data_IF_481160742528
#
_entry.id   IF_481160742528
#
_cell.length_a   1.000
_cell.length_b   1.000
_cell.length_c   1.000
_cell.angle_alpha   90.00
_cell.angle_beta   90.00
_cell.angle_gamma   90.00
#
_symmetry.space_group_name_H-M   'P 1'
#
loop_
_entity.id
_entity.type
_entity.pdbx_description
1 polymer ?
#
# COMPACT_ATOMS: atom_id res chain seq x y z
N UNK A 1 13.74 -1.14 9.01
CA UNK A 1 13.24 -0.71 9.96
C UNK A 1 12.82 0.73 9.95
N UNK A 2 11.44 1.02 9.48
CA UNK A 2 11.08 2.54 9.22
C UNK A 2 10.48 3.33 10.69
N UNK A 3 11.32 4.75 10.62
CA UNK A 3 10.74 5.55 11.71
C UNK A 3 10.28 6.47 11.42
N UNK A 4 9.34 6.83 11.79
CA UNK A 4 8.64 8.39 11.42
C UNK A 4 8.34 8.80 12.55
N UNK A 5 8.99 10.42 13.06
CA UNK A 5 9.20 11.37 13.96
C UNK A 5 8.58 12.71 13.76
N UNK A 6 7.08 12.79 14.37
CA UNK A 6 6.73 13.94 14.75
C UNK A 6 6.33 14.69 13.15
N UNK A 7 6.04 13.87 11.83
CA UNK A 7 5.57 13.84 10.92
C UNK A 7 4.39 14.67 11.08
N UNK A 8 4.26 15.78 10.04
CA UNK A 8 2.82 16.78 10.04
C UNK A 8 2.99 16.96 8.21
N UNK A 9 1.84 17.42 7.83
CA UNK A 9 1.46 17.49 6.59
C UNK A 9 0.67 18.40 5.97
N UNK A 10 0.64 19.81 5.80
CA UNK A 10 -0.09 20.89 5.81
C UNK A 10 -0.20 21.40 4.54
N UNK A 11 -1.83 21.77 4.03
CA UNK A 11 -2.24 22.18 2.84
C UNK A 11 -2.54 23.52 2.70
N UNK A 12 -2.23 24.23 2.07
CA UNK A 12 -3.00 25.88 1.68
C UNK A 12 -4.10 25.83 1.05
N UNK A 13 -5.04 25.65 1.17
CA UNK A 13 -6.33 26.30 0.92
C UNK A 13 -6.77 27.81 0.61
N UNK A 14 -7.67 28.32 -0.60
CA UNK A 14 -8.09 29.87 -0.27
C UNK A 14 -9.06 29.88 0.90
N UNK A 15 -9.86 28.93 2.06
CA UNK A 15 -9.74 28.89 2.95
C UNK A 15 -9.48 28.85 4.14
N UNK A 16 -8.38 28.73 4.10
CA UNK A 16 -6.78 28.21 4.74
C UNK A 16 -6.23 27.54 5.11
N UNK A 17 -5.35 27.07 5.97
CA UNK A 17 -4.54 26.03 6.05
C UNK A 17 -5.19 24.93 6.92
N UNK A 18 -5.30 23.59 5.69
CA UNK A 18 -5.45 22.08 6.21
C UNK A 18 -4.79 21.28 7.55
N UNK A 19 -4.46 21.22 8.14
CA UNK A 19 -3.50 19.80 8.50
C UNK A 19 -3.70 18.30 8.15
N UNK A 20 -3.33 17.63 7.27
CA UNK A 20 -3.72 16.40 7.00
C UNK A 20 -2.71 15.19 7.75
N UNK A 21 -1.79 15.58 8.40
CA UNK A 21 -1.28 14.82 9.47
C UNK A 21 -0.61 15.72 10.56
N UNK A 22 -0.89 15.27 11.54
CA UNK A 22 -0.50 15.75 12.64
C UNK A 22 0.38 15.13 13.72
N UNK A 23 1.65 15.59 13.41
CA UNK A 23 2.58 15.07 14.90
C UNK A 23 2.39 13.52 15.05
N UNK A 24 2.85 13.09 13.75
CA UNK A 24 2.61 11.57 13.30
C UNK A 24 3.95 11.06 14.22
N UNK A 25 3.93 10.09 14.98
CA UNK A 25 5.02 9.40 15.11
C UNK A 25 5.03 7.69 15.57
N UNK A 26 6.14 6.91 14.80
CA UNK A 26 5.70 5.23 14.59
C UNK A 26 7.21 4.65 14.60
N UNK A 27 7.02 3.51 14.87
CA UNK A 27 7.94 2.90 13.88
C UNK A 27 7.88 1.31 13.40
N UNK A 28 7.73 0.98 12.50
CA UNK A 28 7.86 -0.02 11.52
C UNK A 28 8.96 -0.87 11.61
N UNK A 29 8.89 -2.27 12.48
CA UNK A 29 10.06 -2.89 11.95
C UNK A 29 10.65 -3.94 11.09
N UNK A 30 12.01 -4.13 11.12
CA UNK A 30 11.98 -4.99 9.41
C UNK A 30 11.06 -6.30 9.33
N UNK A 31 10.54 -6.48 7.96
CA UNK A 31 9.91 -8.09 7.42
C UNK A 31 8.45 -8.67 8.29
N UNK A 32 8.13 -6.86 8.85
CA UNK A 32 6.50 -7.16 9.70
C UNK A 32 5.47 -7.00 8.14
N UNK A 33 4.41 -7.79 8.55
CA UNK A 33 2.81 -6.77 7.71
C UNK A 33 2.49 -6.51 8.78
N UNK A 34 2.49 -5.36 7.99
CA UNK A 34 1.15 -3.87 8.86
C UNK A 34 0.27 -3.80 7.83
N UNK A 35 -0.58 -3.52 8.84
CA UNK A 35 -1.94 -2.54 8.11
C UNK A 35 -2.39 -1.60 8.50
N UNK A 36 -2.13 -0.57 8.01
CA UNK A 36 -3.14 0.62 8.17
C UNK A 36 -4.51 1.43 7.74
N UNK A 37 -5.25 1.02 9.01
CA UNK A 37 -6.64 0.97 8.88
C UNK A 37 -7.32 2.73 9.44
N UNK A 38 -9.03 2.66 9.14
CA UNK A 38 -9.28 3.95 10.17
C UNK A 38 -10.29 4.55 9.11
N UNK A 39 -11.05 5.05 9.66
CA UNK A 39 -11.71 5.97 8.70
C UNK A 39 -11.35 6.68 7.37
N UNK A 40 -12.52 6.77 6.12
CA UNK A 40 -12.05 7.61 5.23
C UNK A 40 -11.81 8.95 5.37
N UNK A 41 -11.00 9.95 5.01
CA UNK A 41 -10.19 11.02 5.16
C UNK A 41 -9.43 11.26 6.08
N UNK A 42 -9.38 10.15 6.95
CA UNK A 42 -8.41 10.12 8.11
C UNK A 42 -6.71 10.61 7.83
N UNK A 43 -6.68 10.56 6.96
CA UNK A 43 -4.87 10.81 6.60
C UNK A 43 -4.34 9.47 5.72
N UNK A 44 -4.85 8.29 5.81
CA UNK A 44 -3.94 7.10 5.51
C UNK A 44 -3.05 7.18 4.30
N UNK A 45 -4.00 7.50 3.35
CA UNK A 45 -3.29 7.93 1.85
C UNK A 45 -2.16 9.03 1.87
N UNK A 46 -2.31 10.10 2.90
CA UNK A 46 -0.95 10.82 2.91
C UNK A 46 -0.29 10.69 3.29
N UNK A 47 0.07 9.58 4.27
CA UNK A 47 0.82 9.08 5.34
C UNK A 47 1.97 8.08 4.35
N UNK A 48 1.47 7.34 4.04
CA UNK A 48 1.64 6.41 2.05
C UNK A 48 2.44 7.15 1.81
N UNK A 49 2.04 8.26 1.29
CA UNK A 49 2.18 9.22 0.02
C UNK A 49 3.66 9.86 0.84
N UNK A 50 3.79 10.60 1.88
CA UNK A 50 4.08 10.89 2.31
C UNK A 50 5.63 10.35 2.90
N UNK A 51 5.58 8.74 3.01
CA UNK A 51 6.76 8.05 3.21
C UNK A 51 7.22 7.65 1.81
N UNK A 52 7.05 7.62 0.85
CA UNK A 52 7.17 7.40 -0.60
C UNK A 52 7.79 8.83 -1.04
N UNK A 53 7.59 9.91 -0.47
CA UNK A 53 8.30 11.60 -1.27
C UNK A 53 7.28 12.24 -2.27
N UNK A 54 5.52 11.61 -2.32
CA UNK A 54 5.35 11.87 -2.82
C UNK A 54 4.14 13.35 -2.94
N UNK A 55 4.14 13.10 -1.46
CA UNK A 55 3.79 14.31 -0.91
C UNK A 55 4.68 15.17 0.06
N UNK A 56 5.58 16.45 0.38
CA UNK A 56 6.46 17.23 1.18
C UNK A 56 5.94 16.85 2.50
N UNK A 57 6.77 16.52 3.35
CA UNK A 57 6.74 16.95 4.83
C UNK A 57 6.48 17.95 5.08
N UNK A 58 5.92 19.10 5.82
CA UNK A 58 5.64 20.25 6.93
C UNK A 58 6.87 20.11 7.95
N UNK A 59 7.05 19.72 8.87
CA UNK A 59 7.64 19.10 9.31
C UNK A 59 7.84 17.59 9.87
N UNK A 60 8.93 17.07 10.71
CA UNK A 60 9.15 16.06 11.40
C UNK A 60 10.31 15.40 10.77
N UNK A 61 10.80 13.74 10.70
CA UNK A 61 11.50 13.03 10.06
C UNK A 61 11.17 11.56 8.95
N UNK A 62 11.57 11.52 8.34
CA UNK A 62 11.15 10.10 8.05
C UNK A 62 12.39 8.99 7.73
N UNK A 63 12.75 7.86 8.58
CA UNK A 63 13.88 7.47 8.32
C UNK A 63 13.89 5.59 7.99
N UNK A 64 14.63 5.48 7.36
CA UNK A 64 14.66 4.08 6.50
C UNK A 64 15.68 3.47 6.38
N UNK A 65 15.61 2.57 7.26
CA UNK A 65 16.89 1.61 7.57
C UNK A 65 18.53 2.86 8.68
N UNK A 66 17.75 3.29 8.95
CA UNK A 66 18.95 4.45 9.46
C UNK A 66 19.19 5.67 8.71
N UNK A 67 18.52 5.67 7.60
CA UNK A 67 18.75 6.84 6.74
C UNK A 67 17.44 8.15 6.56
N UNK A 68 18.03 9.02 6.83
CA UNK A 68 16.56 10.23 7.15
C UNK A 68 16.69 10.33 5.36
N UNK A 69 15.25 9.90 5.15
CA UNK A 69 14.57 10.33 3.70
C UNK A 69 14.10 11.14 3.22
N UNK A 70 13.65 12.44 4.27
CA UNK A 70 12.76 13.56 4.53
C UNK A 70 12.86 14.26 3.39
N UNK A 71 14.06 14.63 2.69
CA UNK A 71 13.94 15.98 1.96
C UNK A 71 14.47 14.94 0.71
N UNK A 72 14.61 13.43 0.55
CA UNK A 72 14.79 12.85 -0.57
C UNK A 72 13.51 12.73 -1.87
N UNK A 73 13.94 12.67 -3.28
CA UNK A 73 13.06 12.60 -4.40
C UNK A 73 12.19 11.33 -4.23
N UNK A 74 11.50 11.34 -4.73
CA UNK A 74 10.64 9.77 -5.12
C UNK A 74 11.59 8.71 -6.02
N UNK A 75 12.12 9.74 -6.32
CA UNK A 75 13.52 8.60 -7.13
C UNK A 75 14.51 7.71 -6.33
N UNK A 76 15.00 8.69 -5.84
CA UNK A 76 15.76 8.20 -4.64
C UNK A 76 15.51 7.55 -3.80
N UNK A 77 14.30 7.51 -3.03
CA UNK A 77 13.35 6.78 -1.61
C UNK A 77 13.44 5.55 -3.10
N UNK A 78 12.93 5.28 -3.97
CA UNK A 78 12.41 3.99 -4.79
C UNK A 78 14.36 3.43 -4.70
N UNK A 79 15.59 4.54 -4.79
CA UNK A 79 16.45 3.65 -5.23
C UNK A 79 17.17 3.29 -3.65
N UNK A 80 16.63 3.51 -2.56
CA UNK A 80 16.68 3.24 -1.64
C UNK A 80 15.93 1.57 -0.81
N UNK A 81 15.26 1.19 -2.12
CA UNK A 81 14.39 -0.17 -2.01
C UNK A 81 13.12 0.73 -1.74
N UNK A 82 12.33 1.56 -1.25
CA UNK A 82 10.57 1.82 -0.92
C UNK A 82 10.40 1.82 -2.43
N UNK A 83 8.86 0.75 -2.30
CA UNK A 83 8.27 1.02 -3.77
C UNK A 83 6.59 1.34 -3.16
N UNK A 84 5.88 1.74 -3.96
CA UNK A 84 4.34 2.75 -3.75
C UNK A 84 3.19 1.73 -5.08
N UNK A 85 2.37 1.27 -4.72
CA UNK A 85 1.27 0.66 -5.25
C UNK A 85 0.15 1.89 -5.14
N UNK A 86 -0.11 2.43 -5.99
CA UNK A 86 -1.33 3.71 -6.11
C UNK A 86 -2.30 3.02 -5.93
N UNK A 87 -3.54 3.79 -5.54
CA UNK A 87 -4.90 3.46 -5.49
C UNK A 87 -5.93 3.18 -6.45
N UNK A 88 -4.94 4.11 -7.56
CA UNK A 88 -5.61 4.20 -9.03
C UNK A 88 -4.27 4.02 -9.38
N UNK A 89 -3.83 2.73 -10.68
CA UNK A 89 -2.80 2.53 -10.95
C UNK A 89 -2.01 3.80 -12.30
N UNK A 90 -1.20 4.06 -12.40
CA UNK A 90 -0.95 4.34 -13.66
C UNK A 90 -0.73 4.22 -14.70
N UNK A 91 -1.11 4.46 -16.12
CA UNK A 91 -0.88 3.78 -17.46
C UNK A 91 -0.12 3.97 -18.24
N UNK A 92 0.31 3.44 -18.94
CA UNK A 92 1.68 3.52 -19.84
C UNK A 92 1.69 3.31 -21.05
N UNK A 93 0.92 4.12 -21.70
CA UNK A 93 0.87 4.05 -23.25
C UNK A 93 2.55 3.93 -24.00
N UNK A 94 2.23 2.86 -24.92
CA UNK A 94 3.39 2.42 -25.60
C UNK A 94 4.68 1.54 -24.50
N UNK A 95 4.00 0.95 -23.52
CA UNK A 95 4.88 0.56 -22.94
C UNK A 95 4.34 -1.02 -22.30
N UNK A 96 4.94 -2.35 -23.40
CA UNK A 96 4.17 -3.82 -22.63
C UNK A 96 4.54 -4.26 -21.15
N UNK A 97 3.48 -4.88 -20.67
CA UNK A 97 4.03 -5.32 -19.87
C UNK A 97 5.09 -6.01 -19.27
N UNK A 98 6.05 -7.00 -20.59
CA UNK A 98 7.19 -7.20 -20.50
C UNK A 98 8.20 -6.49 -20.24
N UNK A 99 8.10 -4.92 -20.73
CA UNK A 99 8.70 -3.86 -20.65
C UNK A 99 8.85 -3.32 -19.23
N UNK A 100 7.43 -3.10 -18.62
CA UNK A 100 7.05 -2.42 -16.82
C UNK A 100 8.11 -3.91 -15.91
N UNK A 101 7.85 -4.86 -16.48
CA UNK A 101 8.33 -5.94 -15.73
C UNK A 101 9.89 -6.26 -15.79
N UNK A 102 10.61 -5.93 -17.16
CA UNK A 102 12.00 -5.59 -17.39
C UNK A 102 12.28 -4.48 -16.45
N UNK A 103 12.01 -3.09 -16.83
CA UNK A 103 12.41 -1.99 -15.73
C UNK A 103 12.16 -2.31 -14.27
N UNK A 104 11.24 -2.68 -13.77
CA UNK A 104 10.70 -3.26 -13.01
C UNK A 104 12.29 -3.72 -11.89
N UNK A 105 12.30 -5.02 -12.58
CA UNK A 105 13.29 -5.86 -12.21
C UNK A 105 14.82 -5.43 -12.08
N UNK A 106 15.08 -4.21 -12.69
CA UNK A 106 16.57 -3.85 -13.75
C UNK A 106 17.18 -5.09 -14.28
N UNK A 107 16.62 -6.19 -15.08
CA UNK A 107 17.25 -6.78 -15.55
C UNK A 107 16.37 -6.40 -17.09
N UNK A 108 17.22 -6.23 -18.57
CA UNK A 108 16.45 -5.82 -19.68
C UNK A 108 16.19 -7.59 -20.37
N UNK A 109 17.11 -8.14 -19.98
CA UNK A 109 16.45 -9.58 -20.24
C UNK A 109 15.86 -10.48 -19.95
N UNK A 110 14.70 -10.04 -19.12
CA UNK A 110 14.21 -10.61 -18.54
C UNK A 110 13.11 -11.82 -19.37
N UNK A 111 13.49 -13.28 -19.24
CA UNK A 111 12.76 -14.28 -19.71
C UNK A 111 11.03 -14.14 -19.85
N UNK A 112 10.66 -15.01 -20.27
CA UNK A 112 9.22 -15.28 -20.79
C UNK A 112 8.77 -15.95 -19.56
N UNK A 113 10.16 -16.96 -18.83
CA UNK A 113 9.24 -18.05 -17.53
C UNK A 113 9.53 -17.03 -16.24
N UNK A 114 10.04 -16.16 -16.24
CA UNK A 114 10.48 -15.15 -15.33
C UNK A 114 8.96 -14.03 -14.88
N UNK A 115 8.52 -13.82 -16.13
CA UNK A 115 7.84 -13.27 -16.55
C UNK A 115 6.54 -13.89 -15.97
N UNK A 116 6.23 -15.09 -16.51
CA UNK A 116 5.46 -15.68 -16.14
C UNK A 116 5.39 -15.70 -14.31
N UNK A 117 5.95 -16.11 -13.88
CA UNK A 117 6.35 -15.61 -12.47
C UNK A 117 5.55 -14.77 -12.01
N UNK A 118 5.66 -13.40 -12.25
CA UNK A 118 5.24 -12.47 -11.68
C UNK A 118 3.74 -12.30 -11.79
N UNK A 119 3.33 -12.25 -13.28
CA UNK A 119 2.03 -12.46 -13.47
C UNK A 119 1.37 -14.02 -12.60
N UNK A 120 1.90 -14.76 -12.64
CA UNK A 120 1.16 -15.59 -12.17
C UNK A 120 0.41 -15.84 -10.84
N UNK A 121 1.83 -14.85 -9.89
CA UNK A 121 0.85 -14.69 -8.55
C UNK A 121 -0.04 -13.49 -7.97
N UNK A 122 -0.39 -12.90 -9.41
CA UNK A 122 -1.62 -11.70 -9.11
C UNK A 122 -2.95 -12.43 -10.38
N UNK A 123 -2.89 -13.76 -10.70
CA UNK A 123 -3.48 -14.06 -11.12
C UNK A 123 -3.89 -13.55 -12.77
N UNK A 124 -2.59 -13.43 -13.40
CA UNK A 124 -2.76 -12.88 -14.79
C UNK A 124 -1.89 -14.29 -15.43
N UNK A 125 -2.50 -14.48 -16.92
CA UNK A 125 -1.71 -15.44 -17.42
C UNK A 125 -0.73 -14.86 -18.14
N UNK A 126 0.20 -15.17 -18.22
CA UNK A 126 1.51 -14.39 -19.31
C UNK A 126 0.88 -14.60 -20.39
N UNK A 127 0.73 -15.71 -21.27
CA UNK A 127 0.17 -15.73 -22.76
C UNK A 127 -0.43 -14.64 -22.72
N UNK A 128 -1.72 -14.37 -22.04
CA UNK A 128 -2.24 -13.33 -22.53
C UNK A 128 -2.11 -11.64 -22.27
N UNK A 129 -0.99 -11.53 -21.29
CA UNK A 129 -0.69 -10.39 -20.61
C UNK A 129 0.42 -9.74 -21.22
N UNK A 130 1.77 -10.48 -21.74
CA UNK A 130 3.12 -10.10 -21.57
C UNK A 130 3.47 -9.44 -22.65
N UNK A 131 2.25 -9.72 -23.47
CA UNK A 131 2.57 -8.34 -24.95
C UNK A 131 1.65 -7.54 -25.36
N UNK A 132 0.99 -6.95 -24.24
CA UNK A 132 -0.12 -6.31 -24.40
C UNK A 132 0.25 -4.79 -23.52
N UNK A 133 0.10 -3.66 -24.27
CA UNK A 133 0.27 -2.54 -23.89
C UNK A 133 -0.47 -2.22 -22.52
N UNK A 134 0.06 -1.39 -21.51
CA UNK A 134 -0.59 -0.98 -20.46
C UNK A 134 -1.42 0.55 -20.56
N UNK A 135 -2.31 0.68 -21.68
CA UNK A 135 -3.00 1.46 -21.84
C UNK A 135 -4.65 1.54 -21.42
N UNK A 136 -5.06 1.65 -22.34
CA UNK A 136 -7.29 2.21 -21.80
C UNK A 136 -8.08 0.91 -22.29
N UNK A 137 -7.27 0.11 -23.08
CA UNK A 137 -7.72 -1.49 -23.21
C UNK A 137 -7.95 -2.75 -22.09
N UNK A 138 -7.08 -1.99 -21.31
CA UNK A 138 -7.20 -3.03 -19.94
C UNK A 138 -7.90 -2.52 -18.85
N UNK A 139 -8.76 -3.22 -17.98
CA UNK A 139 -9.83 -2.97 -17.14
C UNK A 139 -8.94 -2.84 -15.88
N UNK A 140 -9.61 -1.42 -15.10
CA UNK A 140 -8.72 -0.80 -13.68
C UNK A 140 -8.03 -1.96 -12.83
N UNK A 141 -8.98 -3.61 -12.23
CA UNK A 141 -8.63 -4.45 -11.91
C UNK A 141 -6.95 -4.93 -12.56
N UNK A 142 -7.01 -5.41 -14.07
CA UNK A 142 -5.85 -6.20 -14.72
C UNK A 142 -4.59 -5.42 -14.86
N UNK A 143 -5.01 -3.66 -14.78
CA UNK A 143 -3.83 -2.37 -14.35
C UNK A 143 -3.35 -2.78 -12.84
N UNK A 144 -4.04 -2.98 -12.28
CA UNK A 144 -3.84 -3.09 -10.48
C UNK A 144 -2.76 -4.16 -10.20
N UNK A 145 -3.23 -5.40 -10.93
CA UNK A 145 -2.69 -6.51 -10.94
C UNK A 145 -1.11 -6.57 -11.54
N UNK A 146 -1.34 -5.88 -12.58
CA UNK A 146 0.16 -5.53 -13.13
C UNK A 146 0.99 -4.59 -12.45
N UNK A 147 0.39 -3.30 -11.52
CA UNK A 147 1.61 -2.97 -11.01
C UNK A 147 1.89 -3.48 -9.61
N UNK A 148 1.24 -4.64 -8.89
CA UNK A 148 1.39 -5.07 -8.12
C UNK A 148 2.70 -6.14 -8.72
N UNK A 149 2.36 -6.73 -9.80
CA UNK A 149 3.84 -7.74 -10.64
C UNK A 149 4.80 -6.88 -10.78
N UNK A 150 4.87 -5.25 -10.88
CA UNK A 150 5.79 -4.83 -11.30
C UNK A 150 6.98 -4.18 -9.68
N UNK A 151 5.59 -4.45 -8.95
CA UNK A 151 6.39 -4.13 -7.76
C UNK A 151 7.17 -5.16 -6.99
N UNK A 152 6.53 -6.78 -7.26
CA UNK A 152 7.35 -7.80 -6.98
C UNK A 152 8.49 -7.94 -7.47
N UNK A 153 8.44 -7.76 -9.00
CA UNK A 153 9.54 -7.81 -9.88
C UNK A 153 10.76 -6.71 -8.97
N UNK A 154 10.25 -5.27 -8.34
CA UNK A 154 11.44 -4.77 -8.06
C UNK A 154 12.30 -5.27 -6.48
N UNK A 155 11.99 -6.22 -5.71
CA UNK A 155 12.24 -6.81 -4.66
C UNK A 155 12.65 -6.09 -3.83
N UNK A 156 11.58 -4.75 -3.25
CA UNK A 156 12.19 -3.50 -2.45
C UNK A 156 11.65 -4.30 -1.30
N UNK A 157 13.38 -3.12 -0.57
CA UNK A 157 12.82 -3.72 1.12
C UNK A 157 11.14 -3.58 1.79
N UNK A 158 11.11 -2.33 1.50
CA UNK A 158 9.88 -1.50 2.45
C UNK A 158 8.75 -1.43 0.65
N UNK A 159 7.55 -2.51 0.74
CA UNK A 159 6.50 -2.44 0.11
C UNK A 159 5.23 -1.79 0.43
N UNK A 160 4.71 -1.08 -0.22
CA UNK A 160 3.64 0.50 0.27
C UNK A 160 2.57 -0.08 -1.15
N UNK A 161 1.61 -0.50 -0.44
CA UNK A 161 0.18 -0.46 -0.96
C UNK A 161 -1.24 0.13 -0.60
N UNK A 162 -1.76 1.01 -1.48
CA UNK A 162 -2.91 1.65 -1.41
C UNK A 162 -4.27 1.40 -1.68
N UNK A 163 -4.38 0.92 -1.04
CA UNK A 163 -6.09 -0.26 -1.13
C UNK A 163 -5.73 -1.10 -2.60
N UNK A 164 -5.00 -2.34 -2.40
CA UNK A 164 -4.58 -2.66 -3.35
C UNK A 164 -6.13 -3.97 -3.81
N UNK A 165 -6.66 -3.75 -3.28
CA UNK A 165 -7.82 -4.96 -3.41
C UNK A 165 -8.79 -3.48 -4.54
N UNK A 166 -9.05 -2.40 -4.65
CA UNK A 166 -10.01 -1.44 -4.94
C UNK A 166 -9.79 -1.52 -6.67
N UNK A 167 -11.16 -2.56 -7.05
CA UNK A 167 -11.63 -2.68 -8.40
C UNK A 167 -10.77 -3.82 -8.71
N UNK A 168 -10.53 -4.97 -7.79
CA UNK A 168 -10.62 -6.29 -8.05
C UNK A 168 -11.72 -6.92 -7.85
N UNK A 169 -11.81 -8.03 -9.13
CA UNK A 169 -12.95 -9.00 -8.64
C UNK A 169 -12.73 -10.25 -7.46
N UNK A 170 -13.33 -10.99 -6.72
CA UNK A 170 -13.54 -11.70 -5.53
C UNK A 170 -12.21 -12.96 -6.13
N UNK A 171 -12.55 -13.13 -7.18
CA UNK A 171 -11.45 -14.53 -7.61
C UNK A 171 -9.57 -14.00 -7.44
N UNK A 172 -9.55 -12.91 -8.22
CA UNK A 172 -8.37 -12.12 -8.30
C UNK A 172 -7.85 -11.68 -7.29
N UNK A 173 -9.16 -10.80 -6.09
CA UNK A 173 -8.58 -10.80 -4.40
C UNK A 173 -7.62 -12.08 -3.71
N UNK A 174 -8.71 -12.89 -3.86
CA UNK A 174 -8.23 -13.95 -3.18
C UNK A 174 -6.47 -14.21 -3.54
N UNK A 175 -6.31 -14.41 -4.75
CA UNK A 175 -4.87 -14.76 -5.62
C UNK A 175 -4.32 -13.78 -4.47
N UNK A 176 -4.23 -12.18 -4.63
CA UNK A 176 -3.46 -11.43 -4.66
C UNK A 176 -3.12 -11.38 -2.47
N UNK A 177 -4.27 -12.17 -2.06
CA UNK A 177 -4.63 -12.23 -0.41
C UNK A 177 -3.01 -13.11 -0.20
N UNK A 178 -2.97 -14.33 -1.28
CA UNK A 178 -2.38 -15.22 -1.08
C UNK A 178 -0.68 -14.75 -1.56
N UNK A 179 -0.79 -13.82 -2.32
CA UNK A 179 0.40 -13.33 -2.83
C UNK A 179 1.45 -12.25 -1.48
N UNK A 180 0.48 -11.86 -1.03
CA UNK A 180 0.72 -11.04 0.10
C UNK A 180 1.16 -12.28 1.47
N UNK A 181 0.61 -12.85 1.64
CA UNK A 181 0.60 -14.17 2.97
C UNK A 181 2.50 -14.45 2.63
N UNK A 182 2.25 -14.99 0.84
CA UNK A 182 3.78 -15.99 0.52
C UNK A 182 4.57 -14.96 0.86
N UNK A 183 4.71 -13.62 0.60
CA UNK A 183 5.80 -12.30 0.21
C UNK A 183 6.04 -12.47 2.41
N UNK A 184 4.68 -12.18 3.04
CA UNK A 184 5.02 -12.02 4.35
C UNK A 184 6.17 -13.62 5.04
N UNK A 185 5.60 -14.46 4.64
CA UNK A 185 6.26 -15.82 5.09
C UNK A 185 7.74 -15.71 4.90
N UNK A 186 7.94 -15.38 3.49
CA UNK A 186 9.92 -15.13 3.58
C UNK A 186 10.60 -14.06 4.27
N UNK A 187 9.83 -13.61 5.08
CA UNK A 187 10.54 -12.36 5.80
C UNK A 187 11.59 -11.28 5.29
N UNK A 188 11.47 -11.22 3.83
CA UNK A 188 12.70 -10.23 2.77
C UNK A 188 11.92 -8.84 2.91
N UNK A 189 11.10 -8.75 3.11
CA UNK A 189 10.39 -6.75 2.69
C UNK A 189 9.06 -7.05 4.17
N UNK A 190 9.10 -6.09 3.98
CA UNK A 190 8.39 -5.42 5.31
C UNK A 190 6.77 -5.14 3.91
N UNK A 191 6.20 -5.22 4.59
CA UNK A 191 4.75 -4.71 4.06
C UNK A 191 4.06 -3.68 4.63
N UNK A 192 3.46 -3.03 4.11
CA UNK A 192 2.94 -1.68 4.35
C UNK A 192 1.33 -1.66 3.45
N UNK A 193 0.14 -2.17 3.87
CA UNK A 193 -0.52 -1.98 3.09
C UNK A 193 -1.79 -0.96 4.21
N UNK A 194 -2.58 -0.16 3.08
CA UNK A 194 -3.81 0.65 3.29
C UNK A 194 -4.74 -0.49 3.16
N UNK A 195 -5.75 -0.91 3.82
CA UNK A 195 -6.85 -1.79 3.83
C UNK A 195 -8.14 -1.63 4.97
N UNK A 196 -9.63 -1.92 4.28
CA UNK A 196 -10.49 -2.42 5.04
C UNK A 196 -11.17 -3.53 5.56
N UNK A 197 -10.14 -4.50 4.28
CA UNK A 197 -10.78 -5.39 4.02
C UNK A 197 -9.95 -7.12 5.03
N UNK A 198 -10.89 -7.41 5.90
CA UNK A 198 -10.98 -8.34 6.75
C UNK A 198 -9.56 -9.33 6.50
N UNK A 199 -9.74 -9.79 5.13
CA UNK A 199 -9.09 -10.79 4.68
C UNK A 199 -7.33 -10.69 4.81
N UNK A 200 -6.78 -9.11 4.67
CA UNK A 200 -5.98 -8.53 4.06
C UNK A 200 -5.36 -8.09 5.78
N UNK A 201 -6.02 -7.70 7.18
CA UNK A 201 -6.15 -7.23 7.96
C UNK A 201 -5.83 -8.57 8.88
N UNK A 202 -5.83 -9.98 8.49
CA UNK A 202 -6.01 -11.15 9.04
C UNK A 202 -4.54 -11.66 9.19
N UNK A 203 -4.00 -11.15 7.89
CA UNK A 203 -2.71 -11.33 7.88
C UNK A 203 -1.65 -10.48 8.41
N UNK A 204 -1.57 -9.15 8.71
CA UNK A 204 -0.98 -8.87 9.57
C UNK A 204 -0.63 -9.22 10.97
N UNK A 205 0.92 -8.70 11.18
CA UNK A 205 1.60 -8.64 12.11
C UNK A 205 1.22 -7.60 13.43
N UNK A 206 0.85 -6.30 12.53
CA UNK A 206 0.65 -5.29 13.35
C UNK A 206 -0.63 -4.43 12.82
N UNK A 207 -1.08 -3.61 13.50
CA UNK A 207 -2.56 -2.72 12.92
C UNK A 207 -2.23 -1.07 13.24
N UNK A 208 -2.10 -0.18 12.71
CA UNK A 208 -2.08 1.26 12.62
C UNK A 208 -3.43 1.70 12.35
N UNK A 209 -4.26 2.24 13.57
CA UNK A 209 -5.34 3.10 13.44
C UNK A 209 -5.18 4.59 13.52
N UNK A 210 -5.23 5.28 12.01
CA UNK A 210 -5.39 6.78 11.35
C UNK A 210 -6.42 7.08 11.27
N UNK A 211 -6.91 8.04 12.23
CA UNK A 211 -7.82 9.02 12.40
C UNK A 211 -7.74 10.90 12.39
N UNK A 212 -8.42 11.59 12.06
CA UNK A 212 -8.37 12.62 11.79
C UNK A 212 -6.77 13.23 11.48
N UNK A 213 -5.59 12.81 11.37
CA UNK A 213 -4.63 12.85 10.79
C UNK A 213 -3.43 12.92 11.76
N UNK A 214 -3.92 11.92 12.98
CA UNK A 214 -3.04 10.72 14.16
C UNK A 214 -2.99 9.55 14.00
N UNK A 215 -2.21 9.19 14.91
CA UNK A 215 -2.33 7.75 15.35
C UNK A 215 -2.90 7.80 16.31
N UNK A 216 -4.27 7.34 16.75
CA UNK A 216 -5.13 6.78 17.17
C UNK A 216 -4.47 5.56 17.86
N UNK A 217 -3.97 4.30 17.47
CA UNK A 217 -3.52 3.13 17.67
C UNK A 217 -2.78 2.51 17.21
N UNK A 218 -1.90 1.44 18.02
CA UNK A 218 -1.17 1.25 17.13
C UNK A 218 -0.59 -0.22 17.89
N UNK A 219 -0.43 -1.36 17.28
CA UNK A 219 -0.25 -2.23 18.14
C UNK A 219 -0.48 -3.85 17.64
N UNK A 220 -0.43 -5.41 18.18
CA UNK A 220 -0.79 -6.55 17.85
C UNK A 220 -2.16 -6.30 17.32
N UNK A 221 -2.09 -7.26 15.57
CA UNK A 221 -3.16 -7.34 15.17
C UNK A 221 -4.21 -8.02 16.59
N UNK A 222 -3.69 -8.99 17.03
CA UNK A 222 -4.90 -9.80 17.78
C UNK A 222 -5.63 -8.97 19.06
N UNK A 223 -4.54 -7.81 19.41
CA UNK A 223 -5.11 -7.21 20.57
C UNK A 223 -6.25 -5.51 19.34
N UNK A 224 -5.69 -5.32 18.36
CA UNK A 224 -6.99 -4.24 18.38
C UNK A 224 -7.59 -4.67 17.21
N UNK A 225 -7.64 -5.35 16.33
CA UNK A 225 -8.63 -6.20 15.21
C UNK A 225 -9.94 -6.50 16.03
N UNK A 226 -10.28 -7.07 17.42
CA UNK A 226 -11.54 -7.33 18.09
C UNK A 226 -12.26 -6.42 18.42
N UNK A 227 -11.18 -5.39 18.70
CA UNK A 227 -11.73 -3.87 19.25
C UNK A 227 -12.54 -3.17 17.78
N UNK A 228 -12.26 -3.29 16.87
CA UNK A 228 -12.33 -3.16 15.56
C UNK A 228 -13.89 -3.46 15.08
N UNK A 229 -13.66 -4.60 15.27
CA UNK A 229 -15.17 -5.74 15.12
C UNK A 229 -16.44 -5.17 15.89
N UNK A 230 -15.90 -4.95 16.86
CA UNK A 230 -16.89 -4.81 18.24
C UNK A 230 -17.21 -3.38 17.73
N UNK A 231 -16.49 -2.47 17.43
CA UNK A 231 -16.96 -0.74 17.44
C UNK A 231 -17.77 -1.03 15.47
N UNK A 232 -17.39 -1.74 14.98
CA UNK A 232 -18.45 -1.63 13.24
C UNK A 232 -19.91 -2.44 14.02
N UNK A 233 -19.97 -3.24 15.10
CA UNK A 233 -21.45 -3.94 15.26
C UNK A 233 -22.00 -2.75 16.07
N UNK A 234 -21.18 -2.36 17.04
CA UNK A 234 -22.14 -1.12 18.25
C UNK A 234 -22.66 0.02 17.06
N UNK A 235 -22.26 0.21 15.57
CA UNK A 235 -23.04 1.83 14.99
C UNK A 235 -23.80 0.76 14.64
N UNK A 236 -24.37 -0.68 14.11
CA UNK A 236 -25.89 -0.79 13.76
C UNK A 236 -27.09 -0.83 14.96
N UNK A 237 -26.70 0.08 16.15
CA UNK A 237 -27.83 -0.06 16.92
C UNK A 237 -29.06 0.89 16.70
N UNK A 238 -28.87 1.83 15.73
CA UNK A 238 -30.12 2.85 15.73
C UNK A 238 -30.92 2.72 14.94
N UNK A 239 -31.60 1.45 14.11
CA UNK A 239 -32.49 1.57 13.44
C UNK A 239 -33.53 0.41 14.17
N UNK A 240 -33.69 0.00 15.61
CA UNK A 240 -34.55 -0.77 15.40
C UNK A 240 -35.53 0.04 17.21
N UNK A 241 -35.34 0.73 16.99
CA UNK A 241 -36.25 1.62 17.71
C UNK A 241 -37.41 2.51 17.36
N UNK A 242 -38.90 2.03 16.90
CA UNK A 242 -39.02 3.01 15.70
C UNK A 242 -40.31 2.41 14.83
N UNK A 243 -40.81 1.54 15.16
CA UNK A 243 -42.13 1.27 15.04
C UNK A 243 -43.36 1.00 15.92
N UNK A 244 -43.64 1.05 16.57
CA UNK A 244 -44.72 0.95 17.56
C UNK A 244 -46.17 2.25 16.95
#
# INVERSE_FOLDING_TARGET
MLEIKNLSYRVESEEGTLDILRDISLTIEDNKFVVITGPNGGGKTTLAKAIMGLVPATSGQIIWNGKDMTELSVTERAQQGISYGFQQPPRFKGLRVRDLLALASGNDKLTVDECCQYLTRVGLCAGDYIDREVDTSLSGGEVKRIEIATILARKSGLMIFDEPEAGIDLWSFAKLTDTFRMIHNRRESTLLIISHQERIINLADEIIMVADGKITRQGPKDEIFPEILANTTAGCSYMTEGVS
#
